data_IF_747486505492
#
_entry.id   IF_747486505492
#
_cell.length_a   1.000
_cell.length_b   1.000
_cell.length_c   1.000
_cell.angle_alpha   90.00
_cell.angle_beta   90.00
_cell.angle_gamma   90.00
#
_symmetry.space_group_name_H-M   'P 1'
#
loop_
_entity.id
_entity.type
_entity.pdbx_description
1 polymer ?
#
# COMPACT_ATOMS: atom_id res chain seq x y z
N UNK A 1 -11.73 16.06 0.88
CA UNK A 1 -10.73 15.43 -0.11
C UNK A 1 -11.78 14.65 -0.66
N UNK A 2 -11.20 13.84 -2.13
CA UNK A 2 -12.03 13.11 -2.69
C UNK A 2 -11.56 11.99 -2.78
N UNK A 3 -11.81 11.20 -3.40
CA UNK A 3 -10.58 9.43 -2.84
C UNK A 3 -9.79 9.59 -4.67
N UNK A 4 -10.03 10.25 -5.74
CA UNK A 4 -9.11 10.81 -6.97
C UNK A 4 -8.28 11.85 -6.45
N UNK A 5 -8.44 12.61 -5.63
CA UNK A 5 -7.81 13.35 -4.54
C UNK A 5 -6.57 12.88 -4.03
N UNK A 6 -7.21 11.77 -3.27
CA UNK A 6 -6.19 10.85 -2.35
C UNK A 6 -5.20 10.38 -3.14
N UNK A 7 -6.22 9.83 -4.43
CA UNK A 7 -4.90 8.69 -5.07
C UNK A 7 -4.26 9.23 -6.02
N UNK A 8 -4.37 10.12 -6.23
CA UNK A 8 -3.49 11.10 -7.31
C UNK A 8 -2.32 11.79 -6.18
N UNK A 9 -2.65 11.74 -4.75
CA UNK A 9 -1.20 12.23 -4.11
C UNK A 9 -0.54 11.37 -3.38
N UNK A 10 -0.83 10.11 -3.51
CA UNK A 10 -0.43 8.91 -3.62
C UNK A 10 0.32 8.16 -4.60
N UNK A 11 0.10 8.75 -5.63
CA UNK A 11 1.01 7.97 -6.75
C UNK A 11 1.93 8.95 -7.08
N UNK A 12 1.60 10.38 -6.84
CA UNK A 12 2.74 11.17 -6.87
C UNK A 12 3.76 11.66 -5.93
N UNK A 13 3.41 10.79 -4.46
CA UNK A 13 4.62 10.56 -3.40
C UNK A 13 5.31 9.27 -3.69
N UNK A 14 4.91 8.90 -4.37
CA UNK A 14 5.90 7.51 -4.53
C UNK A 14 6.03 7.64 -5.88
N UNK A 15 6.35 8.18 -7.19
CA UNK A 15 6.64 8.61 -7.73
C UNK A 15 7.84 9.99 -7.67
N UNK A 16 7.94 10.54 -6.64
CA UNK A 16 9.12 11.24 -6.36
C UNK A 16 9.75 10.20 -5.73
N UNK A 17 9.83 9.82 -5.08
CA UNK A 17 11.37 8.27 -4.68
C UNK A 17 11.65 7.82 -5.66
N UNK A 18 10.97 6.47 -6.18
CA UNK A 18 10.90 6.35 -7.69
C UNK A 18 10.01 6.36 -9.04
N UNK A 19 10.76 6.20 -10.05
CA UNK A 19 9.53 6.23 -11.54
C UNK A 19 8.96 4.58 -11.47
N UNK A 20 7.48 4.90 -12.30
CA UNK A 20 7.31 3.34 -12.36
C UNK A 20 8.12 2.14 -12.79
N UNK A 21 8.88 2.50 -13.77
CA UNK A 21 9.69 1.39 -14.16
C UNK A 21 11.02 0.94 -13.13
N UNK A 22 11.24 2.01 -12.46
CA UNK A 22 12.09 1.97 -11.33
C UNK A 22 11.22 0.65 -10.13
N UNK A 23 10.23 1.17 -9.58
CA UNK A 23 9.50 0.35 -8.98
C UNK A 23 9.29 -0.71 -9.05
N UNK A 24 8.84 -1.14 -10.77
CA UNK A 24 7.95 -2.88 -11.47
C UNK A 24 9.66 -3.08 -11.47
N UNK A 25 10.96 -2.84 -12.05
CA UNK A 25 12.05 -3.37 -12.18
C UNK A 25 12.42 -4.31 -10.50
N UNK A 26 12.49 -3.35 -9.69
CA UNK A 26 12.48 -3.74 -8.09
C UNK A 26 11.69 -5.22 -7.97
N UNK A 27 10.30 -5.22 -7.80
CA UNK A 27 9.48 -6.12 -8.01
C UNK A 27 10.12 -7.23 -8.89
N UNK A 28 10.34 -7.26 -9.83
CA UNK A 28 10.78 -8.20 -11.14
C UNK A 28 12.07 -9.11 -10.39
N UNK A 29 12.89 -7.97 -10.21
CA UNK A 29 14.50 -8.28 -9.75
C UNK A 29 14.28 -9.57 -8.27
N UNK A 30 13.27 -8.93 -7.44
CA UNK A 30 12.42 -9.47 -6.19
C UNK A 30 12.22 -11.05 -6.51
N UNK A 31 10.65 -11.20 -7.32
CA UNK A 31 10.54 -12.21 -7.56
C UNK A 31 11.24 -12.93 -8.38
N UNK A 32 12.35 -12.82 -9.39
CA UNK A 32 13.25 -13.45 -9.44
C UNK A 32 14.81 -13.94 -8.60
N UNK A 33 14.99 -13.15 -7.76
CA UNK A 33 15.94 -13.84 -6.21
C UNK A 33 15.19 -14.89 -5.43
N UNK A 34 13.48 -14.84 -5.29
CA UNK A 34 12.98 -15.66 -4.79
C UNK A 34 12.46 -17.11 -5.69
N UNK A 35 12.62 -17.04 -7.02
CA UNK A 35 12.36 -18.14 -7.78
C UNK A 35 14.05 -18.99 -8.18
N UNK A 36 14.80 -18.27 -7.94
CA UNK A 36 16.40 -18.92 -7.85
C UNK A 36 16.61 -19.22 -6.26
N UNK A 37 15.76 -18.71 -5.58
CA UNK A 37 16.34 -19.45 -4.04
C UNK A 37 17.44 -18.33 -3.59
N UNK A 38 18.00 -17.19 -3.99
CA UNK A 38 18.89 -16.84 -3.62
C UNK A 38 18.76 -15.56 -2.24
N UNK A 39 18.70 -16.32 -1.28
CA UNK A 39 18.48 -15.70 -0.10
C UNK A 39 19.29 -14.46 0.27
N UNK A 40 20.43 -14.53 -0.40
CA UNK A 40 21.86 -13.19 -0.16
C UNK A 40 20.87 -12.40 -0.98
N UNK A 41 20.32 -12.51 -2.15
CA UNK A 41 19.43 -11.56 -2.60
C UNK A 41 18.41 -10.96 -2.19
N UNK A 42 17.64 -12.11 -1.84
CA UNK A 42 16.34 -11.49 -0.89
C UNK A 42 16.71 -10.67 0.38
N UNK A 43 17.90 -10.98 1.04
CA UNK A 43 17.81 -10.09 1.93
C UNK A 43 18.66 -8.73 1.82
N UNK A 44 19.28 -8.57 0.70
CA UNK A 44 19.17 -7.07 0.50
C UNK A 44 18.38 -6.35 -0.33
N UNK A 45 17.46 -6.67 -0.88
CA UNK A 45 16.62 -6.24 -2.05
C UNK A 45 15.61 -6.01 -0.86
N UNK A 46 14.77 -7.31 -0.16
CA UNK A 46 13.16 -7.19 0.38
C UNK A 46 13.03 -5.88 1.59
N UNK A 47 13.82 -5.77 2.27
CA UNK A 47 14.10 -4.95 3.36
C UNK A 47 14.17 -3.11 2.96
N UNK A 48 15.05 -2.81 2.14
CA UNK A 48 14.65 -1.44 1.21
C UNK A 48 13.71 -1.39 0.89
N UNK A 49 13.11 -2.49 -0.21
CA UNK A 49 11.97 -2.40 -1.13
C UNK A 49 10.89 -2.06 -0.17
N UNK A 50 10.44 -2.78 0.70
CA UNK A 50 9.60 -2.68 2.01
C UNK A 50 9.46 -0.95 2.81
N UNK A 51 10.91 -0.79 3.18
CA UNK A 51 10.87 0.59 3.81
C UNK A 51 10.55 1.34 3.00
N UNK A 52 11.25 1.40 1.71
CA UNK A 52 10.49 2.89 0.90
C UNK A 52 9.04 2.76 0.70
N UNK A 53 8.29 1.95 0.55
CA UNK A 53 6.41 2.04 0.56
C UNK A 53 6.45 2.81 1.50
N UNK A 54 6.71 1.97 2.93
CA UNK A 54 6.39 2.07 4.16
C UNK A 54 6.39 3.58 4.39
N UNK A 55 7.99 4.42 4.46
CA UNK A 55 7.94 5.73 4.21
C UNK A 55 7.40 6.68 3.61
N UNK A 56 7.36 5.86 2.33
CA UNK A 56 6.14 7.20 1.93
C UNK A 56 4.67 7.20 2.14
N UNK A 57 4.26 6.41 2.86
CA UNK A 57 3.13 6.07 3.38
C UNK A 57 2.82 6.68 4.55
N UNK A 58 4.05 6.35 5.62
CA UNK A 58 4.01 6.97 6.70
C UNK A 58 4.53 8.07 7.31
N UNK A 59 5.26 8.67 5.91
CA UNK A 59 5.53 10.14 6.30
C UNK A 59 5.58 10.98 5.30
N UNK A 60 5.33 10.77 4.36
CA UNK A 60 4.75 11.98 2.83
C UNK A 60 3.55 12.06 2.93
N UNK A 61 2.88 10.98 3.43
CA UNK A 61 1.17 10.71 3.15
C UNK A 61 0.53 10.93 4.12
N UNK A 62 0.90 10.80 5.28
CA UNK A 62 0.59 11.57 6.86
C UNK A 62 -0.10 12.85 7.01
N UNK A 63 0.24 13.45 6.73
CA UNK A 63 -0.83 15.19 6.41
C UNK A 63 -2.12 15.26 5.71
N UNK A 64 -1.71 14.31 4.65
CA UNK A 64 -2.95 13.65 3.69
C UNK A 64 -3.84 12.68 4.11
N UNK A 65 -3.33 11.82 4.91
CA UNK A 65 -4.49 10.79 5.38
C UNK A 65 -5.42 11.56 6.61
N UNK A 66 -4.42 12.33 7.85
CA UNK A 66 -4.54 12.76 8.83
C UNK A 66 -5.81 14.08 8.29
N UNK A 67 -5.43 14.53 7.03
CA UNK A 67 -6.26 15.22 6.66
C UNK A 67 -7.60 14.83 6.01
N UNK A 68 -7.72 13.66 5.71
CA UNK A 68 -8.93 12.56 5.48
C UNK A 68 -9.21 11.94 6.32
N UNK A 69 -8.91 12.07 7.89
CA UNK A 69 -9.56 11.56 8.87
C UNK A 69 -9.17 9.85 8.76
N UNK A 70 -8.12 9.81 8.18
CA UNK A 70 -7.40 7.97 8.26
C UNK A 70 -6.41 8.76 9.40
N UNK A 71 -6.22 7.55 10.11
CA UNK A 71 -4.75 6.88 10.96
C UNK A 71 -3.92 6.04 10.08
N UNK A 72 -2.74 6.49 10.38
CA UNK A 72 -2.30 5.37 9.69
C UNK A 72 -1.09 4.65 10.95
N UNK A 73 -1.40 2.90 11.18
CA UNK A 73 -0.71 2.61 12.02
C UNK A 73 0.92 1.01 10.92
N UNK A 74 1.49 0.55 11.47
CA UNK A 74 2.13 -0.24 11.11
C UNK A 74 1.49 -1.00 10.39
N UNK A 75 2.18 -1.70 9.57
CA UNK A 75 1.52 -3.18 8.71
C UNK A 75 1.24 -4.46 9.79
N UNK A 76 0.29 -5.17 9.81
CA UNK A 76 -0.02 -6.42 10.21
C UNK A 76 0.92 -7.44 9.50
N UNK A 77 1.05 -7.41 8.12
CA UNK A 77 1.32 -8.67 7.58
C UNK A 77 3.00 -8.54 6.93
N UNK A 78 3.66 -9.41 6.45
CA UNK A 78 5.24 -9.11 6.38
C UNK A 78 5.45 -8.25 4.92
N UNK A 79 4.27 -8.37 3.59
CA UNK A 79 4.14 -7.36 2.35
C UNK A 79 3.53 -6.21 2.71
N UNK A 80 3.02 -5.77 3.60
CA UNK A 80 1.64 -4.90 4.01
C UNK A 80 2.36 -3.63 4.07
N UNK A 81 1.79 -2.68 3.57
CA UNK A 81 2.69 -0.88 3.97
C UNK A 81 1.95 -0.24 4.61
N UNK A 82 1.23 -0.31 4.91
CA UNK A 82 0.46 0.12 6.51
C UNK A 82 -1.17 -0.28 6.72
N UNK A 83 -1.51 -0.42 8.08
CA UNK A 83 -2.67 -0.21 8.78
C UNK A 83 -3.66 0.99 8.50
N UNK A 84 -4.61 1.00 8.03
CA UNK A 84 -4.93 2.14 7.34
C UNK A 84 -6.54 2.32 8.32
N UNK A 85 -6.74 3.19 8.53
CA UNK A 85 -7.50 3.05 9.95
C UNK A 85 -9.27 4.47 10.19
N UNK A 86 -10.11 4.00 9.39
CA UNK A 86 -11.01 5.52 9.08
C UNK A 86 -12.60 4.71 9.60
N UNK A 87 -13.52 5.20 10.40
CA UNK A 87 -15.22 5.31 10.94
C UNK A 87 -14.83 3.65 11.46
N UNK A 88 -14.18 3.30 11.88
CA UNK A 88 -14.16 1.32 12.39
C UNK A 88 -13.61 0.59 11.54
N UNK A 89 -13.09 0.75 10.11
CA UNK A 89 -13.09 0.29 9.34
C UNK A 89 -11.52 0.24 9.52
N UNK A 90 -10.92 -0.87 9.00
CA UNK A 90 -9.45 -1.13 8.48
C UNK A 90 -9.05 -1.63 7.40
N UNK A 91 -7.85 -1.31 7.02
CA UNK A 91 -7.69 -1.59 5.56
C UNK A 91 -6.28 -1.90 5.55
N UNK A 92 -5.21 -2.92 5.01
CA UNK A 92 -4.00 -3.09 4.71
C UNK A 92 -3.49 -3.22 3.37
N UNK A 93 -3.35 -2.17 2.38
CA UNK A 93 -2.42 -2.42 1.09
C UNK A 93 -1.44 -3.43 1.33
N UNK A 94 -1.48 -4.35 0.58
CA UNK A 94 0.01 -4.81 -0.01
C UNK A 94 0.44 -4.96 -0.87
N UNK A 95 2.00 -5.25 -0.81
CA UNK A 95 2.92 -5.70 -1.97
C UNK A 95 2.84 -6.53 -2.81
N UNK A 96 1.81 -7.24 -2.41
CA UNK A 96 1.71 -8.67 -3.14
C UNK A 96 0.40 -9.21 -3.34
N UNK A 97 0.06 -9.85 -4.42
CA UNK A 97 -1.09 -11.12 -4.49
C UNK A 97 -1.01 -12.14 -3.41
N UNK A 98 -2.01 -11.64 -2.49
CA UNK A 98 -2.29 -12.62 -1.28
C UNK A 98 -3.26 -13.80 -1.94
N UNK A 99 -2.91 -15.07 -2.23
CA UNK A 99 -3.86 -15.99 -2.37
C UNK A 99 -4.14 -16.62 -0.73
N UNK A 100 -5.67 -16.17 -0.59
CA UNK A 100 -6.02 -15.91 0.61
C UNK A 100 -6.36 -17.72 0.87
N UNK A 101 -6.37 -18.42 0.33
CA UNK A 101 -6.67 -19.65 0.38
C UNK A 101 -5.52 -20.81 0.81
N UNK A 102 -4.50 -20.15 0.65
CA UNK A 102 -3.09 -21.15 1.10
C UNK A 102 -2.65 -20.77 2.27
N UNK A 103 -2.85 -21.36 3.65
CA UNK A 103 -1.93 -21.65 4.26
C UNK A 103 -0.50 -21.94 4.30
N UNK A 104 0.47 -21.16 4.35
CA UNK A 104 1.71 -20.95 5.30
C UNK A 104 2.99 -21.78 4.42
N UNK A 105 2.61 -21.68 2.92
CA UNK A 105 4.17 -21.73 2.07
C UNK A 105 4.43 -20.98 1.46
N UNK A 106 5.96 -21.06 1.07
CA UNK A 106 6.27 -20.18 -0.25
C UNK A 106 6.08 -20.51 -1.67
N UNK A 107 4.08 -20.70 -1.97
CA UNK A 107 3.29 -20.52 -3.57
C UNK A 107 3.70 -19.07 -3.63
N UNK A 108 4.23 -19.36 -4.81
CA UNK A 108 4.99 -18.09 -5.65
C UNK A 108 4.40 -16.55 -5.31
N UNK A 109 5.06 -16.32 -4.58
CA UNK A 109 5.07 -14.44 -4.41
C UNK A 109 5.07 -13.88 -5.66
N UNK A 110 3.74 -13.33 -5.90
CA UNK A 110 3.89 -12.34 -7.11
C UNK A 110 3.61 -10.99 -6.62
N UNK A 111 4.74 -10.57 -6.51
CA UNK A 111 4.98 -9.12 -6.49
C UNK A 111 3.55 -7.87 -7.55
N UNK A 112 2.78 -7.17 -6.87
CA UNK A 112 2.45 -6.26 -7.49
C UNK A 112 3.53 -5.22 -8.24
N UNK A 113 3.13 -5.29 -9.46
CA UNK A 113 3.40 -3.92 -10.36
C UNK A 113 3.29 -2.52 -9.46
N UNK A 114 3.53 -1.52 -9.81
CA UNK A 114 3.38 -0.33 -9.65
C UNK A 114 2.23 0.07 -9.50
N UNK A 115 1.52 -0.30 -11.07
CA UNK A 115 0.12 0.42 -11.35
C UNK A 115 -0.99 -0.82 -10.30
N UNK A 116 -0.51 -1.91 -10.41
CA UNK A 116 -1.42 -2.51 -9.68
C UNK A 116 -0.95 -2.44 -7.80
N UNK A 117 -0.45 -2.37 -7.66
CA UNK A 117 -0.35 -1.58 -6.14
C UNK A 117 -1.04 -0.33 -6.21
N UNK A 118 -0.86 0.85 -6.78
CA UNK A 118 -2.22 1.49 -7.00
C UNK A 118 -3.06 1.25 -6.67
N UNK A 119 -3.85 0.27 -8.02
CA UNK A 119 -5.03 -0.33 -7.79
C UNK A 119 -5.57 -0.90 -6.74
N UNK A 120 -4.48 -1.58 -5.88
CA UNK A 120 -4.96 -2.11 -4.54
C UNK A 120 -5.16 -1.21 -3.33
N UNK A 121 -4.24 -0.47 -3.19
CA UNK A 121 -4.69 1.24 -2.76
C UNK A 121 -5.54 1.40 -2.77
N UNK A 122 -5.62 1.92 -4.25
CA UNK A 122 -6.91 2.86 -4.34
C UNK A 122 -8.45 2.11 -3.79
N UNK A 123 -8.32 -0.03 -4.03
CA UNK A 123 -9.50 -0.32 -3.60
C UNK A 123 -9.68 -0.58 -1.69
N UNK A 124 -8.51 -0.19 -1.50
CA UNK A 124 -8.54 0.12 0.04
C UNK A 124 -8.53 1.07 0.76
N UNK A 125 -8.69 2.21 0.20
CA UNK A 125 -8.80 3.71 0.42
C UNK A 125 -10.74 4.03 0.10
N UNK A 126 -11.32 3.40 -0.73
CA UNK A 126 -12.73 3.66 -1.54
C UNK A 126 -13.32 3.29 0.15
N UNK A 127 -13.35 1.96 1.40
CA UNK A 127 -14.53 1.78 1.73
C UNK A 127 -13.95 2.58 2.99
N UNK A 128 -13.04 3.51 3.46
CA UNK A 128 -12.56 4.53 4.41
C UNK A 128 -12.93 5.76 4.03
N UNK A 129 -13.18 6.37 2.79
CA UNK A 129 -13.12 7.72 2.41
C UNK A 129 -14.85 7.98 1.89
N UNK A 130 -15.84 7.00 1.75
CA UNK A 130 -17.01 6.51 1.36
C UNK A 130 -17.68 6.86 2.43
N UNK A 131 -17.65 7.07 3.62
CA UNK A 131 -18.57 7.38 4.54
C UNK A 131 -17.93 8.81 5.25
N UNK A 132 -16.85 9.95 5.04
CA UNK A 132 -16.45 10.72 5.40
C UNK A 132 -17.47 12.14 4.37
N UNK A 133 -18.44 11.61 3.47
CA UNK A 133 -19.50 12.81 3.30
C UNK A 133 -20.63 12.43 3.92
N UNK A 134 -21.44 11.17 4.40
CA UNK A 134 -22.57 11.48 5.03
C UNK A 134 -22.48 12.40 6.12
N UNK A 135 -21.83 12.53 7.16
CA UNK A 135 -21.21 13.28 8.51
C UNK A 135 -21.72 14.69 8.51
N UNK A 136 -21.73 15.08 6.81
CA UNK A 136 -22.55 16.99 6.99
C UNK A 136 -23.44 16.87 6.88
N UNK A 137 -24.43 16.32 6.44
CA UNK A 137 -26.11 16.41 6.17
C UNK A 137 -26.84 16.34 7.71
N UNK A 138 -26.28 16.39 8.87
CA UNK A 138 -27.23 15.89 9.99
C UNK A 138 -27.20 17.23 11.11
N UNK A 139 -26.71 18.15 10.70
CA UNK A 139 -26.90 19.34 11.52
C UNK A 139 -28.25 20.49 10.94
N UNK A 140 -29.60 19.90 10.65
CA UNK A 140 -30.55 20.15 10.75
C UNK A 140 -31.82 20.04 10.65
N UNK A 141 -32.12 19.75 11.77
CA UNK A 141 -34.33 20.17 12.45
C UNK A 141 -34.08 20.23 13.54
#
# INVERSE_FOLDING_TARGET
>A
MTLNETIDRLKTAHLMVRDADEWDGLSAALVEAYHSNNDDLIEQLQPPYLQSWRTVTHYVLRDPFDAAGISVTEPGRPWGIATLTANGISREPVLCHVDLTVPGGPAELELLTFAEAMTYYAQCLAPLLEHTGARQEQKTR
#
